data_IF_332311866795
#
_entry.id   IF_332311866795
#
_cell.length_a   1.000
_cell.length_b   1.000
_cell.length_c   1.000
_cell.angle_alpha   90.00
_cell.angle_beta   90.00
_cell.angle_gamma   90.00
#
_symmetry.space_group_name_H-M   'P 1'
#
loop_
_entity.id
_entity.type
_entity.pdbx_description
1 polymer ?
#
# COMPACT_ATOMS: atom_id res chain seq x y z
N UNK A 1 7.53 -2.11 -1.70
CA UNK A 1 8.91 -2.74 -1.74
C UNK A 1 9.99 -1.65 -2.47
N UNK A 2 11.06 -1.93 -2.41
CA UNK A 2 12.12 -1.25 -2.07
C UNK A 2 13.05 -2.12 -3.61
N UNK A 3 13.63 -1.15 -4.59
CA UNK A 3 14.66 -1.04 -5.32
C UNK A 3 15.54 0.11 -5.60
N UNK A 4 17.13 -0.48 -4.92
CA UNK A 4 18.11 0.61 -5.43
C UNK A 4 17.59 1.74 -5.66
N UNK A 5 17.47 2.73 -4.20
CA UNK A 5 17.26 4.41 -4.93
C UNK A 5 15.52 4.56 -5.38
N UNK A 6 14.96 3.47 -5.61
CA UNK A 6 13.38 3.58 -5.83
C UNK A 6 13.07 2.86 -4.47
N UNK A 7 11.19 3.25 -4.69
CA UNK A 7 10.22 2.54 -3.95
C UNK A 7 9.07 2.59 -5.09
N UNK A 8 8.31 1.20 -4.94
CA UNK A 8 7.55 1.11 -5.51
C UNK A 8 6.36 1.08 -4.34
N UNK A 9 4.87 1.69 -4.51
CA UNK A 9 3.93 2.06 -3.82
C UNK A 9 2.68 1.62 -4.94
N UNK A 10 1.70 0.74 -4.25
CA UNK A 10 0.57 0.19 -5.18
C UNK A 10 -0.44 0.24 -4.13
N UNK A 11 -1.76 0.78 -5.33
CA UNK A 11 -2.84 0.33 -4.29
C UNK A 11 -3.44 -0.90 -5.42
N UNK A 12 -4.08 -1.40 -4.60
CA UNK A 12 -4.50 -2.86 -5.43
C UNK A 12 -6.15 -2.79 -4.75
N UNK A 13 -6.91 -3.09 -5.76
CA UNK A 13 -8.54 -4.13 -5.17
C UNK A 13 -8.33 -5.53 -4.82
N UNK A 14 -8.29 -5.48 -3.53
CA UNK A 14 -8.38 -7.15 -2.83
C UNK A 14 -9.55 -7.71 -3.53
N UNK A 15 -9.34 -9.15 -4.47
CA UNK A 15 -9.66 -10.19 -4.86
C UNK A 15 -10.23 -11.22 -4.05
N UNK A 16 -11.29 -11.75 -3.65
CA UNK A 16 -10.99 -13.17 -2.90
C UNK A 16 -10.52 -14.43 -3.66
N UNK A 17 -9.34 -14.90 -2.36
CA UNK A 17 -8.63 -15.85 -3.17
C UNK A 17 -7.86 -15.82 -4.42
N UNK A 18 -7.56 -14.26 -4.67
CA UNK A 18 -6.24 -14.15 -5.86
C UNK A 18 -5.70 -13.32 -5.38
N UNK A 19 -4.24 -13.03 -6.15
CA UNK A 19 -3.88 -12.04 -6.22
C UNK A 19 -4.40 -10.78 -6.48
N UNK A 20 -4.30 -9.35 -5.49
CA UNK A 20 -4.83 -8.28 -5.52
C UNK A 20 -4.74 -7.73 -7.20
N UNK A 21 -5.63 -6.91 -7.70
CA UNK A 21 -5.55 -6.53 -9.09
C UNK A 21 -5.31 -4.60 -8.96
N UNK A 22 -4.07 -4.63 -8.99
CA UNK A 22 -3.54 -3.39 -9.02
C UNK A 22 -3.88 -1.90 -9.70
N UNK A 23 -4.24 -1.38 -8.87
CA UNK A 23 -5.30 -0.07 -9.37
C UNK A 23 -4.49 1.27 -9.81
N UNK A 24 -3.27 1.23 -9.26
CA UNK A 24 -2.39 2.46 -9.17
C UNK A 24 -0.87 1.94 -8.62
N UNK A 25 -0.06 2.24 -9.46
CA UNK A 25 1.22 1.58 -9.02
C UNK A 25 2.09 3.29 -9.08
N UNK A 26 3.46 3.43 -7.91
CA UNK A 26 3.93 4.68 -8.12
C UNK A 26 4.95 4.39 -7.88
N UNK A 27 6.21 4.89 -8.58
CA UNK A 27 7.66 4.87 -8.12
C UNK A 27 8.02 6.16 -7.54
N UNK A 28 8.53 6.33 -7.23
CA UNK A 28 9.16 7.36 -5.62
C UNK A 28 10.53 6.98 -5.44
N UNK A 29 11.58 7.91 -5.11
CA UNK A 29 12.79 7.73 -4.28
C UNK A 29 12.58 7.27 -3.08
N UNK A 30 13.83 6.49 -2.75
CA UNK A 30 13.53 5.81 -1.51
C UNK A 30 13.40 6.92 -0.28
N UNK A 31 14.02 7.79 -0.33
CA UNK A 31 13.48 8.78 0.90
C UNK A 31 12.58 9.48 1.04
N UNK A 32 11.99 9.51 0.09
CA UNK A 32 10.33 10.02 0.18
C UNK A 32 9.53 9.60 1.02
N UNK A 33 8.51 9.87 2.03
CA UNK A 33 7.97 9.69 2.72
C UNK A 33 6.81 9.05 2.53
N UNK A 34 6.11 7.51 2.08
CA UNK A 34 5.41 6.66 2.25
C UNK A 34 3.97 7.63 2.15
N UNK A 35 3.35 8.34 3.30
CA UNK A 35 2.48 8.98 3.41
C UNK A 35 2.22 10.52 2.86
N UNK A 36 3.39 10.86 2.58
CA UNK A 36 3.50 12.46 1.55
C UNK A 36 3.33 11.43 0.08
N UNK A 37 3.87 10.25 -0.43
CA UNK A 37 3.83 10.16 -1.60
C UNK A 37 2.62 9.68 -1.47
N UNK A 38 1.60 9.16 -0.80
CA UNK A 38 -0.04 8.80 -0.44
C UNK A 38 -0.90 10.03 -0.82
N UNK A 39 -0.57 11.04 0.25
CA UNK A 39 -1.06 12.11 -0.22
C UNK A 39 -1.53 13.18 -1.18
N UNK A 40 -0.12 12.89 -1.87
CA UNK A 40 0.09 13.62 -3.12
C UNK A 40 -0.45 12.82 -4.60
N UNK A 41 -0.27 11.97 -4.71
CA UNK A 41 -0.90 11.25 -5.71
C UNK A 41 -2.28 10.38 -5.81
N UNK A 42 -2.78 9.58 -4.64
CA UNK A 42 -3.44 8.91 -4.60
C UNK A 42 -5.11 8.99 -3.92
N UNK A 43 -4.79 10.28 -3.05
CA UNK A 43 -6.24 11.11 -2.25
C UNK A 43 -7.39 11.60 -3.33
N UNK A 44 -6.45 12.38 -4.61
CA UNK A 44 -7.51 12.92 -5.47
C UNK A 44 -8.02 11.97 -6.49
N UNK A 45 -7.65 10.73 -6.26
CA UNK A 45 -7.88 9.63 -7.12
C UNK A 45 -9.01 8.39 -6.74
N UNK A 46 -9.27 8.19 -5.31
CA UNK A 46 -9.73 7.61 -4.68
C UNK A 46 -11.38 7.71 -3.45
N UNK A 47 -11.76 8.53 -4.33
CA UNK A 47 -13.13 9.13 -3.84
C UNK A 47 -13.97 7.61 -3.71
N UNK A 48 -14.51 7.62 -2.80
CA UNK A 48 -15.81 6.52 -2.49
C UNK A 48 -15.46 5.50 -2.43
N UNK A 49 -14.47 5.45 -1.72
CA UNK A 49 -13.60 3.88 -1.29
C UNK A 49 -13.31 3.60 -0.07
N UNK A 50 -13.37 2.44 0.38
CA UNK A 50 -12.43 2.06 1.56
C UNK A 50 -11.15 1.41 1.61
N UNK A 51 -10.16 1.93 2.40
CA UNK A 51 -8.48 1.66 2.22
C UNK A 51 -8.61 0.95 3.47
N UNK A 52 -7.59 0.24 3.51
CA UNK A 52 -7.15 -0.65 4.17
C UNK A 52 -5.29 -0.52 4.33
N UNK A 53 -4.85 0.32 5.02
CA UNK A 53 -3.43 0.46 5.04
C UNK A 53 -2.69 0.39 6.56
N UNK A 54 -1.52 0.70 6.27
CA UNK A 54 -0.99 0.34 7.27
C UNK A 54 -0.75 1.95 8.20
N UNK A 55 -0.28 1.60 9.56
CA UNK A 55 -0.12 3.16 10.43
C UNK A 55 -0.07 4.06 10.15
N UNK A 56 1.09 3.86 9.54
CA UNK A 56 2.18 5.31 8.77
C UNK A 56 0.93 6.54 8.21
N UNK A 57 -0.35 5.74 7.47
CA UNK A 57 -1.24 6.47 6.83
C UNK A 57 -2.34 6.63 7.44
N UNK A 58 -2.49 6.36 8.66
CA UNK A 58 -3.27 6.81 9.35
C UNK A 58 -3.66 8.43 9.66
N UNK A 59 -3.01 9.22 9.37
CA UNK A 59 -2.84 10.43 9.82
C UNK A 59 -3.87 11.32 9.70
N UNK A 60 -4.59 11.43 10.70
CA UNK A 60 -6.05 11.30 10.80
C UNK A 60 -6.63 13.02 10.58
N UNK A 61 -5.33 14.52 10.80
CA UNK A 61 -6.18 15.39 10.49
C UNK A 61 -6.34 15.53 8.81
N UNK A 62 -5.06 14.97 7.88
CA UNK A 62 -5.82 15.41 6.45
C UNK A 62 -6.86 14.56 5.73
N UNK A 63 -7.39 13.67 6.60
CA UNK A 63 -8.29 12.55 5.99
C UNK A 63 -9.84 13.45 6.91
N UNK A 64 -10.09 13.91 7.60
CA UNK A 64 -10.85 14.77 8.18
C UNK A 64 -11.25 15.81 7.19
N UNK A 65 -10.21 16.68 6.85
CA UNK A 65 -10.62 17.50 6.16
C UNK A 65 -10.95 17.62 4.56
N UNK A 66 -10.00 16.38 4.42
CA UNK A 66 -10.92 15.56 2.70
C UNK A 66 -12.32 15.06 3.12
N UNK A 67 -12.25 14.26 4.21
CA UNK A 67 -13.76 13.95 4.76
C UNK A 67 -15.24 15.18 4.58
N UNK A 68 -15.03 16.20 4.70
CA UNK A 68 -15.96 17.49 4.38
C UNK A 68 -15.83 18.14 3.15
N UNK A 69 -14.89 17.90 2.80
CA UNK A 69 -14.79 18.18 1.29
C UNK A 69 -14.96 16.94 -0.23
N UNK A 70 -14.38 16.03 0.37
CA UNK A 70 -15.25 14.65 -0.38
C UNK A 70 -15.69 13.85 -0.15
N UNK A 71 -16.38 13.07 -0.85
CA UNK A 71 -17.17 12.05 -0.24
C UNK A 71 -16.26 10.79 -0.44
N UNK A 72 -16.31 10.56 1.74
CA UNK A 72 -16.40 8.66 1.31
C UNK A 72 -14.66 8.29 0.98
N UNK A 73 -14.13 8.56 1.48
CA UNK A 73 -12.79 7.72 1.46
C UNK A 73 -12.35 7.68 3.29
N UNK A 74 -12.85 5.98 3.30
CA UNK A 74 -12.46 5.35 5.10
C UNK A 74 -11.23 4.80 5.13
N UNK A 75 -10.24 5.19 5.90
CA UNK A 75 -8.62 4.31 5.86
C UNK A 75 -9.10 3.66 7.29
N UNK A 76 -8.81 2.74 7.21
CA UNK A 76 -8.59 1.34 8.14
C UNK A 76 -7.08 0.80 8.23
N UNK A 77 -6.58 1.43 9.67
CA UNK A 77 -5.25 1.41 9.92
C UNK A 77 -4.78 0.23 10.88
N UNK A 78 -4.52 -0.40 10.89
CA UNK A 78 -3.63 -1.92 12.20
C UNK A 78 -3.13 -0.78 13.46
N UNK A 79 -3.53 -0.17 14.34
CA UNK A 79 -3.20 0.82 15.36
C UNK A 79 -2.61 -0.55 16.08
N UNK A 80 -1.19 -0.24 16.29
CA UNK A 80 -0.22 -0.60 17.64
C UNK A 80 -0.57 -0.45 18.66
N UNK A 81 -0.76 -1.22 19.69
CA UNK A 81 -0.71 -1.08 21.23
C UNK A 81 0.12 0.30 21.51
N UNK A 82 0.36 1.23 22.31
CA UNK A 82 0.66 1.86 22.40
C UNK A 82 0.43 1.64 24.16
N UNK A 83 1.28 0.76 24.61
CA UNK A 83 1.32 0.50 26.19
C UNK A 83 1.09 1.44 27.50
N UNK A 84 0.37 2.84 27.10
CA UNK A 84 -0.06 3.65 28.42
C UNK A 84 -1.20 3.87 29.00
N UNK A 85 -2.01 3.13 28.62
CA UNK A 85 -3.57 3.43 29.31
C UNK A 85 -3.90 1.79 30.18
N UNK A 86 -3.75 2.28 31.64
CA UNK A 86 -3.99 1.00 32.21
C UNK A 86 -5.30 0.69 32.70
N UNK A 87 -6.31 1.85 31.70
CA UNK A 87 -7.68 1.49 32.55
C UNK A 87 -8.31 0.95 31.21
N UNK A 88 -7.98 0.11 30.14
CA UNK A 88 -8.79 -0.17 28.89
C UNK A 88 -9.17 -1.69 29.54
N UNK A 89 -10.56 -1.46 29.37
CA UNK A 89 -11.44 -2.84 29.83
C UNK A 89 -11.06 -4.00 28.77
N UNK A 90 -10.69 -5.35 29.40
CA UNK A 90 -10.59 -6.20 28.66
C UNK A 90 -11.15 -6.20 27.64
N UNK A 91 -12.68 -5.98 27.67
CA UNK A 91 -13.45 -6.43 26.37
C UNK A 91 -12.71 -5.04 25.41
N UNK A 92 -12.90 -4.35 25.98
CA UNK A 92 -12.39 -3.23 24.79
C UNK A 92 -10.98 -3.31 24.01
N UNK A 93 -10.07 -3.86 24.92
CA UNK A 93 -8.69 -4.89 24.53
C UNK A 93 -9.04 -5.84 23.09
N UNK A 94 -9.91 -6.69 23.67
CA UNK A 94 -10.46 -7.76 22.49
C UNK A 94 -10.95 -7.38 21.34
N UNK A 95 -12.18 -6.48 21.56
CA UNK A 95 -12.52 -5.78 20.45
C UNK A 95 -11.44 -4.87 19.59
N UNK A 96 -10.72 -4.22 19.98
CA UNK A 96 -9.47 -3.90 18.99
C UNK A 96 -8.42 -4.65 18.71
N UNK A 97 -8.55 -5.93 19.16
CA UNK A 97 -7.38 -6.59 19.28
C UNK A 97 -8.04 -7.84 17.97
N UNK A 98 -9.27 -7.65 18.03
CA UNK A 98 -9.94 -8.06 16.54
C UNK A 98 -10.03 -7.26 15.36
N UNK A 99 -9.98 -6.39 15.55
CA UNK A 99 -10.08 -5.42 14.29
C UNK A 99 -8.62 -5.11 13.59
N UNK A 100 -8.36 -4.86 14.84
CA UNK A 100 -6.52 -4.82 14.13
C UNK A 100 -6.18 -6.22 13.29
N UNK A 101 -6.80 -7.45 14.25
CA UNK A 101 -6.24 -9.08 13.36
C UNK A 101 -6.96 -8.51 11.55
N UNK A 102 -7.97 -7.96 11.73
CA UNK A 102 -9.06 -8.36 10.81
C UNK A 102 -8.63 -6.95 9.59
N UNK A 103 -8.38 -6.02 10.11
CA UNK A 103 -7.73 -4.96 8.84
C UNK A 103 -6.11 -5.77 8.14
N UNK A 104 -5.23 -6.51 9.53
CA UNK A 104 -4.13 -6.72 9.09
C UNK A 104 -4.39 -8.39 7.71
N UNK A 105 -5.48 -9.03 7.66
CA UNK A 105 -5.80 -10.13 6.95
C UNK A 105 -6.40 -9.52 5.37
N UNK A 106 -6.82 -8.35 5.88
CA UNK A 106 -7.16 -7.70 4.14
C UNK A 106 -6.30 -7.32 3.82
N UNK A 107 -4.94 -6.98 4.48
CA UNK A 107 -4.22 -6.30 3.82
C UNK A 107 -3.17 -6.90 3.26
N UNK A 108 -3.03 -8.42 4.26
CA UNK A 108 -1.81 -9.74 3.62
C UNK A 108 -1.55 -9.81 2.00
N UNK A 109 -2.82 -9.73 1.54
CA UNK A 109 -2.96 -10.21 -0.19
C UNK A 109 -2.28 -9.14 -0.77
N UNK A 110 -1.93 -7.85 -0.55
CA UNK A 110 -1.18 -6.71 -1.14
C UNK A 110 0.75 -6.85 -0.97
N UNK A 111 1.30 -7.95 0.18
CA UNK A 111 2.33 -8.96 -0.05
C UNK A 111 2.71 -9.64 -0.92
N UNK A 112 1.41 -10.37 -1.53
CA UNK A 112 1.63 -11.51 -2.10
C UNK A 112 1.89 -10.75 -3.55
N UNK A 113 0.95 -9.61 -3.37
CA UNK A 113 1.40 -9.12 -4.88
C UNK A 113 2.66 -8.60 -5.08
N UNK A 114 3.07 -8.08 -4.51
CA UNK A 114 4.66 -7.56 -4.32
C UNK A 114 5.66 -9.02 -4.49
N UNK A 115 5.52 -10.26 -3.86
CA UNK A 115 6.18 -11.01 -3.56
C UNK A 115 5.68 -11.88 -5.10
N UNK A 116 4.77 -11.62 -5.81
CA UNK A 116 4.50 -12.52 -6.85
C UNK A 116 5.78 -11.61 -7.90
N UNK A 117 5.22 -10.52 -8.09
CA UNK A 117 6.07 -9.29 -9.02
C UNK A 117 7.10 -9.45 -8.87
N UNK A 118 8.11 -9.85 -7.83
CA UNK A 118 8.66 -9.89 -7.44
C UNK A 118 9.57 -11.55 -8.46
N UNK A 119 8.61 -12.58 -8.19
CA UNK A 119 9.18 -14.03 -8.87
C UNK A 119 8.57 -13.67 -10.11
N UNK A 120 7.92 -13.18 -10.69
CA UNK A 120 7.77 -13.23 -12.15
C UNK A 120 8.60 -12.30 -12.83
N UNK A 121 9.34 -11.36 -12.43
CA UNK A 121 10.16 -10.49 -12.76
C UNK A 121 11.86 -10.12 -12.78
N UNK A 122 11.84 -10.63 -11.60
CA UNK A 122 12.95 -10.34 -10.95
C UNK A 122 13.63 -9.17 -10.84
N UNK A 123 12.62 -8.11 -10.69
CA UNK A 123 12.38 -6.60 -10.63
C UNK A 123 13.99 -6.03 -10.00
N UNK A 124 14.01 -6.59 -8.91
CA UNK A 124 15.11 -6.51 -7.49
C UNK A 124 16.39 -6.18 -8.37
N UNK A 125 16.86 -7.14 -10.06
CA UNK A 125 17.98 -7.11 -10.41
C UNK A 125 18.06 -5.80 -11.24
N UNK A 126 16.97 -4.84 -11.16
CA UNK A 126 16.89 -3.44 -11.44
C UNK A 126 18.27 -3.14 -10.67
N UNK A 127 18.88 -3.31 -9.45
CA UNK A 127 20.21 -2.71 -8.58
C UNK A 127 21.15 -2.40 -9.41
N UNK A 128 21.23 -3.34 -10.63
CA UNK A 128 22.57 -3.16 -11.29
C UNK A 128 22.82 -1.83 -12.67
N UNK A 129 21.74 -1.86 -12.40
CA UNK A 129 21.53 -0.58 -13.13
C UNK A 129 22.01 0.61 -13.16
N UNK A 130 23.04 1.40 -13.68
CA UNK A 130 24.11 2.37 -13.27
C UNK A 130 23.41 3.62 -13.66
N UNK A 131 22.36 3.60 -14.20
CA UNK A 131 21.95 5.33 -14.71
C UNK A 131 20.42 5.24 -14.33
N UNK A 132 19.40 6.21 -14.28
CA UNK A 132 18.78 6.55 -13.31
C UNK A 132 17.59 6.58 -14.65
N UNK A 133 17.91 6.73 -15.70
CA UNK A 133 17.06 6.35 -16.88
C UNK A 133 16.66 5.30 -17.58
N UNK A 134 17.98 4.23 -17.48
CA UNK A 134 17.65 2.89 -17.88
C UNK A 134 17.10 2.11 -16.52
N UNK A 135 17.03 2.63 -14.55
CA UNK A 135 16.29 2.06 -14.46
C UNK A 135 15.33 2.31 -14.15
N UNK A 136 14.47 3.42 -14.63
CA UNK A 136 13.19 3.73 -14.81
C UNK A 136 12.62 2.46 -15.58
N UNK A 137 13.18 2.44 -17.09
CA UNK A 137 12.51 1.78 -18.14
C UNK A 137 13.12 0.84 -17.24
N UNK A 138 14.02 -0.22 -17.33
CA UNK A 138 13.72 -1.46 -16.67
C UNK A 138 12.39 -1.73 -15.87
N UNK A 139 12.83 -0.27 -14.78
CA UNK A 139 11.53 -1.44 -13.72
C UNK A 139 10.30 -1.34 -14.55
N UNK A 140 9.77 -0.13 -15.59
CA UNK A 140 8.51 -0.63 -15.76
C UNK A 140 8.27 -1.20 -16.68
N UNK A 141 9.26 -1.80 -17.58
CA UNK A 141 9.44 -3.07 -18.67
C UNK A 141 8.92 -4.22 -17.69
N UNK A 142 9.49 -4.55 -16.46
CA UNK A 142 9.72 -5.58 -15.62
C UNK A 142 7.87 -5.31 -15.36
N UNK A 143 7.07 -4.41 -14.82
CA UNK A 143 6.25 -3.90 -13.98
C UNK A 143 4.51 -4.10 -15.58
N UNK A 144 5.29 -3.33 -16.25
CA UNK A 144 4.36 -3.92 -17.47
C UNK A 144 4.15 -5.51 -17.86
N UNK A 145 5.12 -6.07 -18.37
CA UNK A 145 5.16 -7.71 -18.50
C UNK A 145 4.88 -8.35 -17.25
N UNK A 146 4.64 -8.28 -16.05
CA UNK A 146 3.97 -9.16 -14.63
C UNK A 146 2.02 -8.62 -15.18
N UNK A 147 2.51 -6.79 -15.15
CA UNK A 147 0.92 -6.96 -15.50
C UNK A 147 -0.01 -7.42 -16.53
N UNK A 148 0.33 -7.79 -17.93
CA UNK A 148 -0.11 -8.41 -19.21
C UNK A 148 0.35 -9.55 -18.50
N UNK A 149 0.87 -10.39 -17.95
CA UNK A 149 1.18 -11.94 -17.48
C UNK A 149 -0.64 -12.24 -16.83
N UNK A 150 -0.42 -11.02 -15.36
CA UNK A 150 -1.74 -10.85 -14.84
C UNK A 150 -3.04 -10.72 -15.36
N UNK A 151 -3.20 -10.21 -16.49
CA UNK A 151 -4.23 -10.35 -16.99
C UNK A 151 -4.66 -10.96 -18.31
N UNK A 152 -3.94 -12.32 -18.68
CA UNK A 152 -3.96 -12.93 -19.12
C UNK A 152 -3.98 -14.53 -18.77
N UNK A 153 -3.58 -14.57 -17.25
CA UNK A 153 -3.61 -15.52 -16.79
C UNK A 153 -5.28 -15.89 -16.27
#
# INVERSE_FOLDING_TARGET
>A
MYYFGLKLHAVAFRRKGTIPFPKMLILSATDENDSTVFKREYVGNLNNREIYADKIYSDIPFYKETQECKKTLAIYSCKSYQRRIPEVTKREKAARDLFSTTVSKVRQPIEALFNWLNEKTDIQRAMKVRFTSGLLVHTMEKIAIALITLIFN
#
